data_IF_621316926808
#
_entry.id   IF_621316926808
#
_cell.length_a   1.000
_cell.length_b   1.000
_cell.length_c   1.000
_cell.angle_alpha   90.00
_cell.angle_beta   90.00
_cell.angle_gamma   90.00
#
_symmetry.space_group_name_H-M   'P 1'
#
loop_
_entity.id
_entity.type
_entity.pdbx_description
1 polymer ?
#
# COMPACT_ATOMS: atom_id res chain seq x y z
N UNK A 1 -8.17 8.01 23.48
CA UNK A 1 -7.31 7.41 23.87
C UNK A 1 -6.61 5.96 22.92
N UNK A 2 -5.39 6.18 22.61
CA UNK A 2 -4.71 4.70 22.41
C UNK A 2 -4.33 4.05 23.31
N UNK A 3 -5.82 2.80 23.69
CA UNK A 3 -4.51 2.49 24.88
C UNK A 3 -3.88 1.22 23.69
N UNK A 4 -2.58 0.60 24.49
CA UNK A 4 -1.47 -0.18 24.41
C UNK A 4 -1.54 -1.30 24.27
N UNK A 5 -2.10 -2.07 23.56
CA UNK A 5 -2.34 -3.24 23.59
C UNK A 5 -0.61 -4.44 24.23
N UNK A 6 -1.31 -5.32 25.33
CA UNK A 6 0.11 -6.07 25.95
C UNK A 6 0.62 -6.67 24.34
N UNK A 7 1.78 -7.48 24.45
CA UNK A 7 2.32 -8.74 23.52
C UNK A 7 1.56 -9.56 23.68
N UNK A 8 1.10 -10.40 24.67
CA UNK A 8 -0.02 -11.35 24.50
C UNK A 8 -1.04 -11.26 23.71
N UNK A 9 -2.00 -9.52 24.17
CA UNK A 9 -2.94 -9.67 23.49
C UNK A 9 -3.26 -9.49 21.66
N UNK A 10 -1.56 -8.79 21.28
CA UNK A 10 -1.10 -8.47 19.96
C UNK A 10 -1.39 -9.97 18.93
N UNK A 11 -0.69 -11.19 19.85
CA UNK A 11 -0.83 -12.69 19.32
C UNK A 11 -1.74 -13.17 19.53
N UNK A 12 -2.70 -12.70 20.35
CA UNK A 12 -3.97 -13.50 20.47
C UNK A 12 -4.66 -12.90 19.11
N UNK A 13 -4.67 -11.98 18.62
CA UNK A 13 -5.37 -10.83 17.31
C UNK A 13 -4.62 -11.51 16.21
N UNK A 14 -3.62 -11.65 16.39
CA UNK A 14 -2.47 -12.25 14.91
C UNK A 14 -3.45 -13.66 15.05
N UNK A 15 -3.10 -14.54 16.10
CA UNK A 15 -3.93 -15.94 16.05
C UNK A 15 -5.52 -16.10 15.29
N UNK A 16 -6.16 -15.16 15.58
CA UNK A 16 -7.72 -14.76 15.26
C UNK A 16 -7.57 -14.38 13.88
N UNK A 17 -6.98 -13.76 13.14
CA UNK A 17 -6.51 -13.35 12.30
C UNK A 17 -6.37 -14.27 11.08
N UNK A 18 -5.11 -14.98 11.43
CA UNK A 18 -4.64 -16.13 10.58
C UNK A 18 -5.09 -17.33 10.85
N UNK A 19 -5.85 -17.78 11.55
CA UNK A 19 -7.05 -19.15 12.02
C UNK A 19 -5.85 -19.56 13.19
N UNK A 20 -4.74 -20.03 13.19
CA UNK A 20 -4.34 -20.75 14.29
C UNK A 20 -2.38 -20.38 14.01
N UNK A 21 -2.04 -21.05 15.11
CA UNK A 21 -0.50 -20.68 15.49
C UNK A 21 0.38 -21.27 14.27
N UNK A 22 0.50 -22.46 14.00
CA UNK A 22 0.89 -23.38 12.98
C UNK A 22 0.69 -22.43 12.10
N UNK A 23 -0.36 -21.65 11.25
CA UNK A 23 -0.74 -21.04 10.12
C UNK A 23 0.15 -20.01 10.05
N UNK A 24 0.49 -19.06 11.24
CA UNK A 24 1.15 -18.29 10.97
C UNK A 24 2.97 -18.31 11.00
N UNK A 25 3.20 -19.63 11.40
CA UNK A 25 4.28 -20.23 11.21
C UNK A 25 5.10 -20.63 9.90
N UNK A 26 3.65 -21.34 8.94
CA UNK A 26 3.85 -21.49 7.71
C UNK A 26 3.73 -20.55 6.80
N UNK A 27 3.11 -19.65 7.39
CA UNK A 27 3.37 -18.16 6.42
C UNK A 27 4.70 -17.90 6.82
N UNK A 28 5.13 -17.55 7.67
CA UNK A 28 6.37 -16.76 7.84
C UNK A 28 7.36 -17.94 7.42
N UNK A 29 7.55 -19.10 7.39
CA UNK A 29 8.48 -19.73 6.99
C UNK A 29 8.63 -20.12 5.11
N UNK A 30 7.56 -19.63 4.81
CA UNK A 30 7.21 -19.34 3.23
C UNK A 30 8.12 -17.55 2.92
N UNK A 31 7.13 -16.71 3.79
CA UNK A 31 8.02 -15.53 3.51
C UNK A 31 9.36 -15.32 3.53
N UNK A 32 9.94 -16.53 4.55
CA UNK A 32 11.57 -15.85 4.77
C UNK A 32 12.23 -16.45 3.69
N UNK A 33 11.46 -17.83 2.79
CA UNK A 33 12.45 -18.23 1.64
C UNK A 33 12.43 -17.23 0.80
N UNK A 34 11.25 -16.13 0.50
CA UNK A 34 11.40 -15.23 -0.71
C UNK A 34 12.42 -14.53 -0.79
N UNK A 35 12.85 -13.84 -1.71
CA UNK A 35 13.78 -12.83 -2.25
C UNK A 35 13.12 -11.71 -1.90
N UNK A 36 13.68 -10.55 -1.20
CA UNK A 36 13.44 -9.54 -0.26
C UNK A 36 14.06 -7.91 -0.25
N UNK A 37 13.60 -6.93 -0.93
CA UNK A 37 14.81 -6.04 -0.79
C UNK A 37 13.79 -4.90 -0.09
N UNK A 38 14.36 -4.14 0.88
CA UNK A 38 13.93 -3.27 2.16
C UNK A 38 14.19 -1.43 1.02
N UNK A 39 13.42 -0.99 0.55
CA UNK A 39 13.84 0.60 0.33
C UNK A 39 12.96 1.15 1.30
N UNK A 40 13.99 2.34 1.58
CA UNK A 40 13.85 3.70 2.48
C UNK A 40 13.25 4.34 1.70
N UNK A 41 12.04 4.78 1.40
CA UNK A 41 11.69 6.29 0.76
C UNK A 41 10.47 6.77 1.08
N UNK A 42 10.11 8.21 0.55
CA UNK A 42 9.42 8.80 0.80
C UNK A 42 8.44 8.98 -0.49
N UNK A 43 7.22 8.34 -0.61
CA UNK A 43 6.44 7.70 -1.64
C UNK A 43 6.58 8.84 -2.21
N UNK A 44 6.01 10.35 -1.50
CA UNK A 44 6.03 11.71 -2.44
C UNK A 44 7.27 12.64 -2.61
N UNK A 45 7.83 12.62 -2.16
CA UNK A 45 9.58 12.87 -2.56
C UNK A 45 10.84 12.17 -3.46
N UNK A 46 10.00 10.93 -3.59
CA UNK A 46 11.02 9.62 -4.01
C UNK A 46 10.22 8.94 -4.47
N UNK A 47 9.36 8.88 -5.38
CA UNK A 47 8.58 7.69 -5.74
C UNK A 47 9.22 6.30 -6.48
N UNK A 48 10.51 7.32 -7.50
CA UNK A 48 11.44 6.71 -8.15
C UNK A 48 11.94 5.62 -7.82
N UNK A 49 12.61 5.77 -6.17
CA UNK A 49 12.90 4.63 -5.54
C UNK A 49 11.98 3.48 -5.24
N UNK A 50 11.29 3.38 -5.33
CA UNK A 50 10.05 2.13 -5.29
C UNK A 50 9.25 1.61 -6.82
N UNK A 51 9.04 2.70 -7.85
CA UNK A 51 8.84 2.63 -9.13
C UNK A 51 10.23 1.53 -9.78
N UNK A 52 11.18 2.01 -9.90
CA UNK A 52 12.11 1.47 -10.42
C UNK A 52 12.86 -0.19 -9.83
N UNK A 53 11.58 -0.84 -9.20
CA UNK A 53 11.62 -1.95 -8.77
C UNK A 53 10.73 -2.53 -9.30
N UNK A 54 9.82 -2.05 -10.18
CA UNK A 54 8.96 -2.72 -11.36
C UNK A 54 9.48 -3.10 -12.11
N UNK A 55 9.73 -4.09 -12.30
CA UNK A 55 10.49 -5.11 -13.66
C UNK A 55 9.79 -4.83 -14.59
N UNK A 56 8.09 -4.95 -15.12
CA UNK A 56 7.18 -4.39 -16.29
C UNK A 56 7.06 -6.14 -16.78
N UNK A 57 7.49 -7.01 -16.10
CA UNK A 57 7.17 -8.00 -16.45
C UNK A 57 6.94 -9.61 -15.16
N UNK A 58 5.74 -10.12 -16.24
CA UNK A 58 5.02 -11.27 -15.02
C UNK A 58 3.67 -10.68 -14.07
N UNK A 59 3.43 -11.52 -13.44
CA UNK A 59 2.10 -10.79 -12.31
C UNK A 59 3.28 -10.08 -11.31
N UNK A 60 2.69 -8.61 -11.35
CA UNK A 60 3.47 -7.48 -10.42
C UNK A 60 2.11 -7.36 -9.50
N UNK A 61 2.27 -7.26 -8.14
CA UNK A 61 0.89 -6.73 -6.99
C UNK A 61 1.79 -5.52 -6.29
N UNK A 62 0.82 -4.43 -6.48
CA UNK A 62 1.54 -3.73 -5.44
C UNK A 62 0.42 -3.68 -4.38
N UNK A 63 1.01 -3.55 -2.94
CA UNK A 63 -0.22 -3.60 -2.05
C UNK A 63 0.51 -1.86 -0.67
N UNK A 64 -0.41 -1.11 -0.55
CA UNK A 64 -0.47 -0.03 0.39
C UNK A 64 -1.58 -0.09 1.02
N UNK A 65 -1.33 0.63 2.55
CA UNK A 65 -2.15 1.06 3.30
C UNK A 65 -2.01 2.43 3.50
N UNK A 66 -2.70 3.20 3.36
CA UNK A 66 -2.52 4.88 3.98
C UNK A 66 -1.67 5.41 3.72
N UNK A 67 -0.94 5.12 2.20
CA UNK A 67 0.39 5.83 1.88
C UNK A 67 0.20 7.38 1.50
N UNK A 68 -0.65 7.84 1.10
CA UNK A 68 -1.29 8.90 0.22
C UNK A 68 -1.71 9.88 1.36
N UNK A 69 -2.84 8.96 2.09
CA UNK A 69 -3.66 9.79 3.29
C UNK A 69 -3.42 9.89 4.13
N UNK A 70 -1.99 9.78 4.66
CA UNK A 70 -1.98 9.74 6.49
C UNK A 70 -1.84 11.08 6.46
N UNK A 71 -2.32 11.63 8.15
CA UNK A 71 -2.74 12.44 8.57
C UNK A 71 -0.95 13.39 8.55
N UNK A 72 -0.07 13.19 8.18
CA UNK A 72 1.58 13.48 8.11
C UNK A 72 1.24 13.85 6.48
N UNK A 73 1.25 13.06 5.65
CA UNK A 73 0.99 13.66 4.13
C UNK A 73 -0.15 14.95 4.15
N UNK A 74 -1.17 14.56 4.61
CA UNK A 74 -1.96 15.82 4.49
C UNK A 74 -1.44 17.11 4.81
N UNK A 75 -1.26 16.81 6.66
CA UNK A 75 -0.42 18.41 7.33
C UNK A 75 0.69 19.07 6.27
N UNK A 76 1.57 18.14 5.86
CA UNK A 76 2.86 18.86 5.33
C UNK A 76 2.38 18.87 3.62
N UNK A 77 1.17 18.84 3.13
CA UNK A 77 1.50 18.93 1.52
C UNK A 77 -0.02 19.16 0.87
N UNK A 78 -1.01 19.28 2.12
CA UNK A 78 -2.67 19.39 2.09
C UNK A 78 -2.89 17.99 1.05
N UNK A 79 -4.56 18.27 0.89
CA UNK A 79 -5.11 17.68 -0.25
C UNK A 79 -4.58 17.31 -1.30
N UNK A 80 -4.54 18.51 -2.12
CA UNK A 80 -4.16 19.09 -3.53
C UNK A 80 -2.65 18.62 -3.66
N UNK A 81 -1.70 18.63 -2.91
CA UNK A 81 -0.41 18.08 -2.53
C UNK A 81 -0.25 16.51 -2.89
N UNK A 82 -1.07 16.13 -1.89
CA UNK A 82 -0.96 14.54 -1.43
C UNK A 82 -1.76 13.64 -2.91
N UNK A 83 -2.61 14.53 -3.70
CA UNK A 83 -3.14 13.75 -4.52
C UNK A 83 -2.33 14.30 -5.61
N UNK A 84 -1.28 15.10 -5.99
CA UNK A 84 -0.54 15.39 -6.86
C UNK A 84 0.84 14.60 -7.05
N UNK A 85 0.66 13.91 -5.79
CA UNK A 85 1.94 12.84 -5.50
C UNK A 85 1.33 11.70 -5.54
N UNK A 86 0.11 11.32 -5.80
CA UNK A 86 -0.96 10.18 -6.01
C UNK A 86 -0.86 10.11 -7.67
N UNK A 87 -1.03 10.93 -8.16
CA UNK A 87 -1.05 11.28 -9.82
C UNK A 87 0.02 10.74 -10.39
N UNK A 88 1.39 11.46 -10.11
CA UNK A 88 2.35 11.31 -10.29
C UNK A 88 2.86 9.79 -10.32
N UNK A 89 2.79 9.37 -9.57
CA UNK A 89 3.15 8.04 -8.77
C UNK A 89 2.71 6.99 -9.58
N UNK A 90 1.62 7.06 -9.19
CA UNK A 90 0.39 5.85 -10.48
C UNK A 90 0.79 6.46 -11.95
N UNK A 91 1.24 7.66 -12.71
CA UNK A 91 1.79 7.54 -13.88
C UNK A 91 2.92 6.71 -13.81
N UNK A 92 3.72 6.85 -12.85
CA UNK A 92 4.65 6.17 -13.16
C UNK A 92 5.38 4.52 -13.25
N UNK A 93 3.85 4.46 -12.14
CA UNK A 93 3.58 2.77 -12.24
C UNK A 93 2.99 2.75 -13.81
N UNK A 94 1.59 2.86 -14.27
CA UNK A 94 1.35 2.83 -15.47
C UNK A 94 2.56 2.73 -16.91
N UNK A 95 3.50 3.63 -16.70
CA UNK A 95 4.72 3.62 -17.51
C UNK A 95 5.83 2.38 -17.66
N UNK A 96 5.76 1.73 -16.40
CA UNK A 96 6.69 0.28 -16.25
C UNK A 96 6.23 -0.45 -16.18
N UNK A 97 4.87 -0.32 -15.54
CA UNK A 97 3.41 -2.05 -16.24
C UNK A 97 2.04 -1.73 -16.04
N UNK A 98 1.64 -1.36 -16.94
CA UNK A 98 0.17 -0.73 -17.55
C UNK A 98 -0.73 -2.08 -16.40
N UNK A 99 -0.53 -2.93 -16.44
CA UNK A 99 -1.05 -4.66 -16.12
C UNK A 99 -0.69 -4.82 -14.12
N UNK A 100 -0.01 -3.79 -13.79
CA UNK A 100 -0.10 -4.00 -12.22
C UNK A 100 -1.04 -3.72 -11.53
N UNK A 101 -1.17 -4.95 -10.83
CA UNK A 101 -2.64 -4.57 -9.42
C UNK A 101 -2.08 -3.88 -8.54
N UNK A 102 -3.33 -3.68 -7.90
CA UNK A 102 -3.20 -2.45 -6.94
C UNK A 102 -4.12 -2.93 -5.93
N UNK A 103 -3.49 -3.30 -4.70
CA UNK A 103 -3.84 -3.62 -3.37
C UNK A 103 -3.76 -2.91 -2.02
N UNK A 104 -4.77 -3.40 -1.60
CA UNK A 104 -4.71 -2.49 0.05
C UNK A 104 -6.14 -1.52 0.49
N UNK A 105 -5.63 -0.81 1.33
CA UNK A 105 -6.90 0.13 2.28
C UNK A 105 -6.44 1.69 2.14
N UNK A 106 -7.33 2.38 1.76
CA UNK A 106 -7.09 3.82 2.04
C UNK A 106 -7.63 4.19 3.23
N UNK A 107 -7.11 5.92 3.08
CA UNK A 107 -7.49 6.52 4.59
C UNK A 107 -8.97 6.50 4.98
N UNK A 108 -9.92 6.13 4.07
CA UNK A 108 -11.47 6.41 4.57
C UNK A 108 -12.18 5.01 4.73
N UNK A 109 -10.92 4.32 4.93
CA UNK A 109 -11.28 2.63 5.30
C UNK A 109 -12.13 1.84 4.38
N UNK A 110 -11.95 2.42 3.00
CA UNK A 110 -12.38 1.50 2.09
C UNK A 110 -11.39 0.60 1.44
N UNK A 111 -11.64 -0.82 1.03
CA UNK A 111 -11.11 -1.56 1.05
C UNK A 111 -10.28 -1.44 -0.22
N UNK A 112 -9.03 -0.98 -1.05
CA UNK A 112 -8.97 -0.93 -2.58
C UNK A 112 -8.81 -2.88 -2.75
N UNK A 113 -10.14 -2.64 -3.93
CA UNK A 113 -10.29 -3.63 -4.62
C UNK A 113 -9.22 -3.99 -5.40
N UNK A 114 -8.68 -5.57 -6.13
CA UNK A 114 -7.67 -5.75 -6.74
C UNK A 114 -7.75 -5.09 -8.45
N UNK A 115 -7.00 -4.48 -8.83
CA UNK A 115 -7.54 -3.75 -9.91
C UNK A 115 -6.36 -3.13 -10.78
N UNK A 116 -6.50 -2.73 -12.01
CA UNK A 116 -5.47 -2.22 -12.45
C UNK A 116 -5.32 -0.87 -12.23
N UNK A 117 -3.77 -0.23 -12.28
CA UNK A 117 -3.60 1.10 -11.51
C UNK A 117 -4.14 1.54 -12.65
N UNK A 118 -4.48 1.73 -13.85
CA UNK A 118 -4.92 2.26 -14.67
C UNK A 118 -6.31 2.56 -14.29
N UNK A 119 -7.08 1.84 -13.72
CA UNK A 119 -8.39 2.11 -13.06
C UNK A 119 -8.78 2.90 -12.06
N UNK A 120 -7.84 2.05 -11.24
CA UNK A 120 -7.85 2.52 -9.95
C UNK A 120 -7.11 4.48 -9.66
N UNK A 121 -6.62 5.08 -10.68
CA UNK A 121 -6.98 6.51 -11.01
C UNK A 121 -7.99 7.15 -11.43
N UNK A 122 -8.47 6.56 -11.93
CA UNK A 122 -10.25 7.21 -12.49
C UNK A 122 -10.72 7.43 -10.97
N UNK A 123 -10.47 6.40 -10.09
CA UNK A 123 -11.73 5.71 -9.04
C UNK A 123 -11.19 6.94 -8.27
N UNK A 124 -10.34 7.31 -8.13
CA UNK A 124 -9.19 7.72 -6.73
C UNK A 124 -9.47 9.36 -7.21
N UNK A 125 -9.65 9.50 -8.55
CA UNK A 125 -9.92 10.89 -9.21
C UNK A 125 -11.24 11.72 -8.57
N UNK A 126 -12.11 10.76 -8.62
CA UNK A 126 -13.63 10.68 -8.26
C UNK A 126 -13.69 11.09 -6.90
N UNK A 127 -13.17 10.15 -6.16
CA UNK A 127 -13.12 9.90 -4.26
C UNK A 127 -12.50 11.07 -3.77
N UNK A 128 -11.29 11.73 -4.25
CA UNK A 128 -10.72 13.30 -4.13
C UNK A 128 -11.00 14.14 -4.22
N UNK A 129 -12.02 14.39 -5.47
CA UNK A 129 -12.98 15.87 -5.50
C UNK A 129 -14.15 15.33 -4.53
N UNK A 130 -14.93 14.30 -3.94
CA UNK A 130 -15.90 14.77 -3.24
C UNK A 130 -15.59 15.15 -1.72
N UNK A 131 -14.45 14.92 -1.16
CA UNK A 131 -13.66 14.90 0.32
C UNK A 131 -12.99 16.36 -0.35
#
# INVERSE_FOLDING_TARGET
GTETMSRSELWQREISWWGSEKEIKEHWNRYKKLDHDYVYADICENPQKVTNKITGTGNEIIWWSNAFHTVNAQYLRGLSGVRQCYETWTKQIVNKNPNIWILGKDYLDRPVEGKQVKDYLDDYSKLSKTV
#
